data_IF_214124191585
#
_entry.id   IF_214124191585
#
_cell.length_a   1.000
_cell.length_b   1.000
_cell.length_c   1.000
_cell.angle_alpha   90.00
_cell.angle_beta   90.00
_cell.angle_gamma   90.00
#
_symmetry.space_group_name_H-M   'P 1'
#
loop_
_entity.id
_entity.type
_entity.pdbx_description
1 polymer ?
#
# COMPACT_ATOMS: atom_id res chain seq x y z
N UNK A 1 3.59 17.88 -32.20
CA UNK A 1 4.30 16.36 -31.94
C UNK A 1 5.03 16.64 -30.50
N UNK A 2 4.30 16.68 -29.05
CA UNK A 2 5.70 16.63 -28.08
C UNK A 2 4.41 15.92 -27.07
N UNK A 3 3.91 14.89 -26.86
CA UNK A 3 3.55 14.03 -26.14
C UNK A 3 4.17 14.19 -24.78
N UNK A 4 3.56 15.04 -23.92
CA UNK A 4 3.87 15.12 -22.34
C UNK A 4 4.11 13.17 -22.11
N UNK A 5 4.98 12.92 -21.07
CA UNK A 5 5.31 11.95 -20.32
C UNK A 5 3.08 11.74 -19.85
N UNK A 6 2.74 10.93 -20.04
CA UNK A 6 1.18 10.43 -19.79
C UNK A 6 1.20 9.32 -19.10
N UNK A 7 0.20 8.79 -18.15
CA UNK A 7 0.08 8.00 -16.97
C UNK A 7 0.66 6.81 -17.58
N UNK A 8 0.71 6.04 -19.02
CA UNK A 8 1.36 4.76 -19.43
C UNK A 8 2.69 4.98 -19.15
N UNK A 9 3.34 6.37 -19.72
CA UNK A 9 4.79 6.00 -19.40
C UNK A 9 5.51 6.07 -18.02
N UNK A 10 4.58 6.91 -17.21
CA UNK A 10 5.39 6.87 -15.49
C UNK A 10 4.86 5.45 -15.61
N UNK A 11 3.93 4.25 -15.41
CA UNK A 11 3.90 3.16 -15.23
C UNK A 11 5.35 2.25 -15.47
N UNK A 12 5.15 2.24 -16.95
CA UNK A 12 6.59 1.25 -17.07
C UNK A 12 7.70 2.06 -16.80
N UNK A 13 7.88 2.87 -16.95
CA UNK A 13 9.56 3.82 -15.56
C UNK A 13 9.74 3.22 -14.47
N UNK A 14 8.20 3.09 -13.70
CA UNK A 14 7.90 2.99 -12.44
C UNK A 14 8.18 1.35 -12.43
N UNK A 15 7.94 0.75 -13.21
CA UNK A 15 7.87 -1.15 -13.54
C UNK A 15 9.43 -0.92 -13.47
N UNK A 16 10.20 -0.19 -14.21
CA UNK A 16 11.74 -0.56 -14.30
C UNK A 16 12.56 -0.45 -13.07
N UNK A 17 12.11 0.87 -12.51
CA UNK A 17 12.66 1.13 -11.15
C UNK A 17 12.12 -0.12 -9.93
N UNK A 18 11.08 -0.14 -9.93
CA UNK A 18 10.54 -1.56 -9.44
C UNK A 18 11.54 -2.92 -9.46
N UNK A 19 11.73 -3.40 -10.83
CA UNK A 19 12.91 -4.04 -10.85
C UNK A 19 14.24 -3.87 -10.84
N UNK A 20 14.86 -2.64 -10.54
CA UNK A 20 16.22 -2.29 -10.23
C UNK A 20 15.94 -1.96 -8.70
N UNK A 21 15.40 -1.46 -8.29
CA UNK A 21 15.35 -1.64 -6.22
C UNK A 21 14.50 -2.25 -5.99
N UNK A 22 14.07 -3.13 -6.38
CA UNK A 22 12.84 -3.98 -5.57
C UNK A 22 11.83 -3.44 -5.08
N UNK A 23 11.09 -4.32 -5.17
CA UNK A 23 9.35 -3.86 -4.23
C UNK A 23 9.96 -3.79 -2.19
N UNK A 24 10.91 -4.98 -2.29
CA UNK A 24 11.31 -4.12 -0.81
C UNK A 24 11.46 -2.90 -0.21
N UNK A 25 12.92 -2.48 -1.50
CA UNK A 25 13.12 -1.26 -1.00
C UNK A 25 12.39 -0.40 -0.92
N UNK A 26 11.52 0.02 -1.94
CA UNK A 26 10.45 0.72 -1.74
C UNK A 26 9.50 0.47 -0.69
N UNK A 27 9.19 -0.31 -0.45
CA UNK A 27 8.18 -0.53 0.40
C UNK A 27 8.98 -0.67 2.05
N UNK A 28 10.41 -0.53 2.19
CA UNK A 28 10.98 0.15 3.73
C UNK A 28 11.34 1.67 3.47
N UNK A 29 11.05 2.63 2.26
CA UNK A 29 11.41 3.87 2.18
C UNK A 29 9.75 4.26 2.12
N UNK A 30 8.81 3.31 2.05
CA UNK A 30 7.43 4.09 1.97
C UNK A 30 7.09 3.89 3.50
N UNK A 31 7.47 3.60 4.40
CA UNK A 31 7.25 2.59 5.43
C UNK A 31 7.75 4.15 6.95
N UNK A 32 8.83 4.57 6.34
CA UNK A 32 9.13 5.67 7.00
C UNK A 32 9.15 6.86 6.66
N UNK A 33 8.62 6.85 5.31
CA UNK A 33 7.85 8.37 4.79
C UNK A 33 6.63 8.21 5.55
N UNK A 34 6.28 7.55 5.47
CA UNK A 34 4.55 7.08 6.10
C UNK A 34 4.73 7.56 7.72
N UNK A 35 5.55 7.33 8.44
CA UNK A 35 5.15 6.86 9.74
C UNK A 35 5.76 8.65 9.76
N UNK A 36 7.24 9.07 9.21
CA UNK A 36 6.95 10.48 9.50
C UNK A 36 5.78 11.56 8.93
N UNK A 37 5.12 10.94 7.97
CA UNK A 37 3.77 11.75 7.85
C UNK A 37 2.92 12.02 8.72
N UNK A 38 3.08 10.48 8.98
CA UNK A 38 1.82 10.52 10.48
C UNK A 38 2.07 11.23 11.22
N UNK A 39 3.74 11.16 12.20
CA UNK A 39 4.13 11.85 12.90
C UNK A 39 3.89 13.23 13.07
N UNK A 40 4.03 14.08 11.44
CA UNK A 40 4.23 15.61 11.38
C UNK A 40 2.27 15.83 11.33
N UNK A 41 1.84 15.04 11.28
CA UNK A 41 0.28 15.52 10.70
C UNK A 41 0.28 15.46 12.37
N UNK A 42 0.54 14.50 13.13
CA UNK A 42 -0.17 14.65 14.76
C UNK A 42 0.34 15.73 15.24
N UNK A 43 1.69 16.19 14.84
CA UNK A 43 2.30 16.82 15.89
C UNK A 43 1.60 18.47 15.20
N UNK A 44 1.21 18.52 14.26
CA UNK A 44 0.54 19.64 13.66
C UNK A 44 -1.05 19.88 14.22
N UNK A 45 -1.38 19.02 14.22
CA UNK A 45 -2.85 18.44 15.00
C UNK A 45 -2.50 18.93 16.79
N UNK A 46 -1.63 18.39 16.73
CA UNK A 46 -1.79 18.73 18.75
C UNK A 46 -0.87 20.49 18.98
N UNK A 47 -0.37 20.83 18.03
CA UNK A 47 0.32 21.88 17.21
C UNK A 47 -1.10 23.02 17.54
N UNK A 48 -1.96 22.95 17.01
CA UNK A 48 -2.99 23.24 16.66
C UNK A 48 -4.33 23.18 17.19
N UNK A 49 -4.71 22.23 18.17
CA UNK A 49 -5.66 21.70 18.54
C UNK A 49 -6.54 23.23 19.27
N UNK A 50 -7.00 24.28 19.13
CA UNK A 50 -7.97 24.50 19.71
C UNK A 50 -9.04 24.40 18.63
N UNK A 51 -9.34 23.71 18.08
CA UNK A 51 -11.02 23.22 17.16
C UNK A 51 -10.88 22.38 16.35
N UNK A 52 -12.11 21.14 16.78
CA UNK A 52 -12.42 20.55 16.12
C UNK A 52 -12.31 18.88 16.02
N UNK A 53 -12.33 18.11 16.62
CA UNK A 53 -13.44 16.52 16.16
C UNK A 53 -12.24 15.83 15.90
N UNK A 54 -12.29 14.30 16.31
CA UNK A 54 -12.74 12.68 16.27
C UNK A 54 -11.56 12.29 14.63
N UNK A 55 -10.73 12.14 14.80
CA UNK A 55 -10.91 10.35 13.92
C UNK A 55 -9.56 9.55 15.11
N UNK A 56 -10.41 9.21 15.74
CA UNK A 56 -9.91 7.82 16.85
C UNK A 56 -10.24 6.81 15.78
N UNK A 57 -8.82 5.82 15.75
CA UNK A 57 -8.78 4.33 15.45
C UNK A 57 -8.93 4.50 13.88
N UNK A 58 -7.86 4.22 12.90
CA UNK A 58 -6.99 3.03 12.37
C UNK A 58 -5.77 2.63 12.63
N UNK A 59 -5.55 2.25 14.09
CA UNK A 59 -4.76 1.42 14.56
C UNK A 59 -5.05 0.06 14.74
N UNK A 60 -5.85 -1.19 14.26
CA UNK A 60 -6.13 -2.45 14.22
C UNK A 60 -5.76 -3.44 12.90
N UNK A 61 -4.73 -3.00 12.26
CA UNK A 61 -5.09 -4.64 11.44
C UNK A 61 -3.55 -4.94 10.82
N UNK A 62 -2.37 -4.67 11.46
CA UNK A 62 -1.49 -5.26 11.16
C UNK A 62 -0.58 -6.34 12.35
N UNK A 63 -1.02 -7.33 12.52
CA UNK A 63 -1.12 -8.70 12.76
C UNK A 63 -1.89 -9.50 12.10
N UNK A 64 -1.10 -9.79 11.12
CA UNK A 64 -1.42 -11.14 10.48
C UNK A 64 -0.67 -11.68 9.30
N UNK A 65 0.78 -11.76 9.50
CA UNK A 65 1.63 -12.47 8.70
C UNK A 65 1.67 -13.51 8.85
N UNK A 66 0.36 -14.65 8.60
CA UNK A 66 0.30 -16.00 8.48
C UNK A 66 -0.47 -16.78 7.25
N UNK A 67 0.17 -17.35 6.16
CA UNK A 67 -0.70 -18.36 5.08
C UNK A 67 -1.98 -18.50 5.19
N UNK A 68 -2.80 -18.51 4.12
CA UNK A 68 -2.91 -19.83 3.61
C UNK A 68 -3.05 -19.86 2.31
N UNK A 69 -2.25 -20.97 1.58
CA UNK A 69 -3.06 -21.26 0.17
C UNK A 69 -3.99 -21.26 -0.98
N UNK A 70 -2.73 -20.75 -1.82
CA UNK A 70 -2.91 -22.20 -2.84
C UNK A 70 -3.85 -23.21 -2.86
N UNK A 71 -4.56 -23.12 -3.16
CA UNK A 71 -5.89 -24.16 -2.76
C UNK A 71 -6.40 -23.95 -4.42
N UNK A 72 -5.67 -24.99 -5.21
CA UNK A 72 -6.04 -25.63 -6.61
C UNK A 72 -7.50 -25.69 -7.00
N UNK A 73 -8.24 -24.73 -7.59
CA UNK A 73 -9.20 -25.13 -8.90
C UNK A 73 -8.95 -26.78 -9.41
N UNK A 74 -9.87 -27.46 -9.22
CA UNK A 74 -10.42 -28.88 -9.42
C UNK A 74 -11.60 -29.08 -9.19
N UNK A 75 -12.59 -27.96 -9.88
CA UNK A 75 -14.14 -28.09 -10.62
C UNK A 75 -14.08 -29.75 -11.63
N UNK A 76 -14.27 -30.50 -11.49
CA UNK A 76 -14.77 -31.32 -12.54
C UNK A 76 -15.44 -33.04 -11.82
N UNK A 77 -16.57 -33.07 -12.38
CA UNK A 77 -17.05 -34.32 -11.87
C UNK A 77 -18.46 -34.00 -11.50
N UNK A 78 -19.83 -33.39 -11.62
CA UNK A 78 -21.05 -34.20 -11.71
C UNK A 78 -21.19 -35.11 -12.35
N UNK A 79 -22.20 -36.19 -11.97
CA UNK A 79 -22.79 -37.19 -12.97
C UNK A 79 -21.87 -38.90 -12.79
N UNK A 80 -22.00 -39.34 -11.66
CA UNK A 80 -23.11 -40.46 -11.85
C UNK A 80 -23.47 -41.10 -10.80
N UNK A 81 -24.83 -40.95 -10.13
CA UNK A 81 -25.26 -42.13 -9.05
C UNK A 81 -27.07 -41.06 -8.35
#
# INVERSE_FOLDING_TARGET
>A
MLGGLGAPELIVIALIALLLFGAGRIADIGKGLGQGIKNFKQGLKEAGDAEEDKDEVLDAKAKKAEKPKAEKAKSEAAEEA
#
